data_IF_316297190763
#
_entry.id   IF_316297190763
#
_cell.length_a   1.000
_cell.length_b   1.000
_cell.length_c   1.000
_cell.angle_alpha   90.00
_cell.angle_beta   90.00
_cell.angle_gamma   90.00
#
_symmetry.space_group_name_H-M   'P 1'
#
loop_
_entity.id
_entity.type
_entity.pdbx_description
1 polymer ?
#
# COMPACT_ATOMS: atom_id res chain seq x y z
N UNK A 1 -15.86 -1.87 -37.17
CA UNK A 1 -14.44 -1.13 -36.53
C UNK A 1 -14.34 -1.10 -34.72
N UNK A 2 -13.66 -1.11 -34.16
CA UNK A 2 -13.81 -1.21 -32.43
C UNK A 2 -13.93 -0.12 -32.12
N UNK A 3 -15.06 0.20 -31.00
CA UNK A 3 -15.08 1.12 -29.93
C UNK A 3 -13.70 1.16 -28.76
N UNK A 4 -12.99 0.16 -28.90
CA UNK A 4 -12.45 0.23 -27.74
C UNK A 4 -10.93 0.47 -27.62
N UNK A 5 -10.36 0.62 -29.06
CA UNK A 5 -9.07 1.32 -29.28
C UNK A 5 -9.45 3.02 -28.78
N UNK A 6 -10.44 3.64 -28.73
CA UNK A 6 -10.71 4.87 -28.49
C UNK A 6 -9.87 5.45 -27.00
N UNK A 7 -10.29 4.60 -26.08
CA UNK A 7 -10.09 5.21 -24.73
C UNK A 7 -8.51 4.63 -24.26
N UNK A 8 -8.26 3.43 -24.49
CA UNK A 8 -6.64 3.47 -23.88
C UNK A 8 -5.67 4.42 -24.46
N UNK A 9 -5.95 4.87 -25.62
CA UNK A 9 -4.69 5.62 -26.44
C UNK A 9 -4.99 7.02 -26.08
N UNK A 10 -6.29 7.81 -25.90
CA UNK A 10 -6.45 8.86 -25.25
C UNK A 10 -6.17 8.83 -23.90
N UNK A 11 -6.10 7.85 -22.54
CA UNK A 11 -5.76 7.68 -21.80
C UNK A 11 -4.03 8.38 -21.53
N UNK A 12 -2.83 7.22 -22.50
CA UNK A 12 -1.73 6.94 -22.75
C UNK A 12 -1.58 8.58 -22.86
N UNK A 13 -2.01 9.67 -24.13
CA UNK A 13 -2.02 10.55 -24.37
C UNK A 13 -2.01 11.62 -22.79
N UNK A 14 -3.16 11.10 -22.17
CA UNK A 14 -3.04 12.34 -20.98
C UNK A 14 -2.28 12.18 -20.11
N UNK A 15 -1.52 10.48 -20.00
CA UNK A 15 -0.91 10.18 -18.94
C UNK A 15 0.42 10.96 -19.09
N UNK A 16 0.45 10.81 -20.43
CA UNK A 16 1.80 12.13 -21.30
C UNK A 16 2.15 13.03 -20.68
N UNK A 17 0.88 13.90 -20.73
CA UNK A 17 0.13 15.37 -20.53
C UNK A 17 1.00 15.66 -19.00
N UNK A 18 0.51 14.53 -17.89
CA UNK A 18 0.24 14.65 -16.68
C UNK A 18 1.85 14.95 -16.08
N UNK A 19 2.33 13.75 -16.84
CA UNK A 19 3.93 13.03 -16.41
C UNK A 19 4.66 13.36 -16.52
N UNK A 20 4.87 13.69 -17.86
CA UNK A 20 5.95 14.56 -18.54
C UNK A 20 5.91 15.79 -19.38
N UNK A 21 4.85 16.66 -19.19
CA UNK A 21 4.33 17.96 -19.03
C UNK A 21 5.20 18.52 -21.07
N UNK A 22 4.87 17.38 -21.81
CA UNK A 22 5.35 17.85 -23.36
C UNK A 22 4.84 19.22 -23.88
N UNK A 23 5.72 19.87 -24.77
CA UNK A 23 5.78 20.65 -24.74
C UNK A 23 5.01 20.89 -26.48
N UNK A 24 5.03 20.10 -27.16
CA UNK A 24 4.04 19.83 -28.28
C UNK A 24 3.12 18.22 -28.81
N UNK A 25 2.45 18.73 -29.35
CA UNK A 25 1.35 17.40 -30.05
C UNK A 25 2.82 16.47 -30.64
N UNK A 26 3.09 17.06 -31.11
CA UNK A 26 4.56 16.33 -32.08
C UNK A 26 5.49 15.20 -31.40
N UNK A 27 6.00 15.81 -29.68
CA UNK A 27 5.91 14.99 -28.99
C UNK A 27 5.51 13.93 -28.16
N UNK A 28 4.38 14.12 -28.24
CA UNK A 28 3.33 13.34 -27.82
C UNK A 28 2.85 11.93 -28.58
N UNK A 29 3.44 12.52 -30.06
CA UNK A 29 2.75 12.11 -31.21
C UNK A 29 4.07 10.87 -31.41
N UNK A 30 5.53 11.17 -31.12
CA UNK A 30 6.33 10.52 -31.62
C UNK A 30 6.42 9.46 -30.47
N UNK A 31 6.20 9.75 -28.90
CA UNK A 31 6.44 8.82 -28.26
C UNK A 31 5.08 7.61 -28.15
N UNK A 32 3.97 7.54 -28.29
CA UNK A 32 2.85 6.69 -28.66
C UNK A 32 3.27 6.57 -30.04
N UNK A 33 3.67 6.38 -30.80
CA UNK A 33 4.56 6.12 -32.75
C UNK A 33 2.56 6.30 -33.26
N UNK A 34 2.07 7.39 -33.15
CA UNK A 34 1.19 7.69 -33.36
C UNK A 34 0.81 9.18 -34.50
N UNK A 35 0.15 9.15 -35.20
CA UNK A 35 0.27 9.80 -35.93
C UNK A 35 -0.33 11.31 -35.29
N UNK A 36 0.36 12.36 -35.68
CA UNK A 36 0.11 13.79 -34.65
C UNK A 36 -1.64 14.59 -35.52
N UNK A 37 -2.11 14.21 -36.46
CA UNK A 37 -3.31 14.25 -36.68
C UNK A 37 -4.33 13.57 -35.59
N UNK A 38 -3.79 12.63 -35.47
CA UNK A 38 -4.80 11.41 -34.54
C UNK A 38 -4.48 12.39 -32.90
N UNK A 39 -3.18 12.47 -32.65
CA UNK A 39 -3.20 13.30 -30.98
C UNK A 39 -4.41 14.50 -31.39
N UNK A 40 -4.22 15.17 -32.39
CA UNK A 40 -4.67 16.68 -32.73
C UNK A 40 -6.39 16.15 -32.68
N UNK A 41 -6.88 15.16 -32.93
CA UNK A 41 -8.53 14.59 -33.18
C UNK A 41 -8.88 13.88 -31.65
N UNK A 42 -7.94 13.60 -30.99
CA UNK A 42 -8.38 13.03 -29.31
C UNK A 42 -8.08 14.31 -28.75
N UNK A 43 -7.46 15.06 -28.31
CA UNK A 43 -7.47 16.44 -27.82
C UNK A 43 -8.26 17.26 -28.13
N UNK A 44 -8.63 17.57 -29.80
CA UNK A 44 -9.55 18.74 -29.61
C UNK A 44 -10.82 18.41 -28.99
N UNK A 45 -11.64 18.27 -28.40
CA UNK A 45 -12.76 18.12 -27.89
C UNK A 45 -12.22 18.51 -26.33
N UNK A 46 -11.47 17.98 -25.63
CA UNK A 46 -10.78 18.39 -24.54
C UNK A 46 -10.14 20.07 -24.39
N UNK A 47 -9.76 20.79 -25.46
CA UNK A 47 -8.99 21.61 -25.80
C UNK A 47 -10.20 22.44 -25.82
N UNK A 48 -11.07 22.35 -26.76
CA UNK A 48 -12.16 23.14 -26.95
C UNK A 48 -13.11 23.52 -25.96
N UNK A 49 -13.10 22.53 -24.72
CA UNK A 49 -13.71 22.59 -23.32
C UNK A 49 -12.99 23.09 -22.44
N UNK A 50 -11.74 23.82 -22.80
CA UNK A 50 -10.92 24.13 -22.04
C UNK A 50 -9.69 23.62 -20.91
N UNK A 51 -9.93 22.46 -21.03
CA UNK A 51 -9.76 20.99 -20.25
C UNK A 51 -8.27 20.58 -20.22
N UNK A 52 -7.50 21.20 -21.38
CA UNK A 52 -5.84 21.07 -22.09
C UNK A 52 -5.84 22.27 -22.51
N UNK A 53 -4.86 23.17 -21.95
CA UNK A 53 -4.43 24.23 -22.51
C UNK A 53 -3.56 23.77 -23.81
N UNK A 54 -3.40 25.01 -24.29
CA UNK A 54 -2.47 24.78 -25.59
C UNK A 54 -0.91 24.62 -25.20
N UNK A 55 -0.62 25.04 -24.07
CA UNK A 55 0.40 25.04 -23.76
C UNK A 55 0.94 23.11 -23.40
N UNK A 56 -0.21 22.56 -23.09
CA UNK A 56 -0.95 21.15 -22.36
C UNK A 56 -0.33 20.97 -20.99
N UNK A 57 -0.87 21.87 -20.60
CA UNK A 57 -1.89 22.22 -18.94
C UNK A 57 -2.42 22.05 -18.47
N UNK A 58 -2.93 20.84 -18.16
CA UNK A 58 -3.97 20.00 -18.22
C UNK A 58 -4.91 21.06 -16.83
N UNK A 59 -5.99 21.55 -16.89
CA UNK A 59 -6.99 22.34 -16.04
C UNK A 59 -7.51 21.19 -15.05
N UNK A 60 -7.36 20.71 -14.17
CA UNK A 60 -7.78 19.51 -13.47
C UNK A 60 -8.98 20.02 -13.01
N UNK A 61 -9.49 20.96 -12.34
CA UNK A 61 -10.84 21.47 -12.25
C UNK A 61 -11.95 21.02 -13.64
N UNK A 62 -11.60 20.93 -14.41
CA UNK A 62 -12.35 20.79 -15.82
C UNK A 62 -12.10 19.35 -16.34
N UNK A 63 -11.17 19.16 -15.97
CA UNK A 63 -10.76 17.52 -16.30
C UNK A 63 -11.80 16.77 -15.31
N UNK A 64 -12.36 16.70 -13.87
CA UNK A 64 -12.80 16.17 -12.87
C UNK A 64 -13.88 16.41 -13.36
N UNK A 65 -14.91 17.32 -13.60
CA UNK A 65 -15.95 17.80 -13.93
C UNK A 65 -16.33 16.82 -15.22
N UNK A 66 -15.38 16.83 -16.28
CA UNK A 66 -15.26 15.80 -17.84
C UNK A 66 -15.45 14.12 -16.89
N UNK A 67 -14.81 13.83 -15.84
CA UNK A 67 -14.58 12.29 -15.43
C UNK A 67 -15.80 12.22 -14.87
N UNK A 68 -16.50 13.00 -14.38
CA UNK A 68 -18.27 12.73 -12.98
C UNK A 68 -19.11 11.94 -14.28
N UNK A 69 -18.76 12.86 -16.14
CA UNK A 69 -19.59 12.46 -17.18
C UNK A 69 -19.49 11.07 -17.59
N UNK A 70 -18.30 10.36 -17.39
CA UNK A 70 -17.83 9.44 -17.96
C UNK A 70 -17.85 8.22 -17.40
N UNK A 71 -19.08 8.30 -16.37
CA UNK A 71 -19.43 6.78 -15.84
C UNK A 71 -18.87 5.63 -16.38
N UNK A 72 -18.30 4.78 -15.68
CA UNK A 72 -18.55 3.19 -16.05
C UNK A 72 -18.96 2.55 -14.19
N UNK A 73 -20.19 1.99 -13.91
CA UNK A 73 -20.61 1.52 -12.40
C UNK A 73 -19.52 1.10 -11.95
N UNK A 74 -18.98 1.47 -10.62
CA UNK A 74 -18.57 1.00 -9.11
C UNK A 74 -16.78 2.27 -9.39
N UNK A 75 -16.88 3.09 -9.80
CA UNK A 75 -15.66 3.88 -9.32
C UNK A 75 -16.65 5.11 -8.78
N UNK A 76 -16.37 5.77 -7.40
CA UNK A 76 -17.12 6.79 -6.89
C UNK A 76 -15.31 7.69 -7.54
N UNK A 77 -15.71 9.20 -7.57
CA UNK A 77 -14.53 10.06 -8.57
C UNK A 77 -13.50 9.36 -7.58
N UNK A 78 -12.23 8.84 -8.31
CA UNK A 78 -10.82 9.19 -7.13
C UNK A 78 -10.43 10.40 -8.26
N UNK A 79 -9.97 11.39 -7.34
CA UNK A 79 -9.48 12.55 -7.86
C UNK A 79 -7.72 12.14 -8.40
N UNK A 80 -7.55 12.74 -9.26
CA UNK A 80 -6.37 12.55 -9.39
C UNK A 80 -5.13 12.29 -8.73
N UNK A 81 -5.01 13.19 -7.35
CA UNK A 81 -4.22 13.49 -6.69
C UNK A 81 -4.46 11.82 -5.23
N UNK A 82 -5.59 11.13 -5.27
CA UNK A 82 -5.87 9.99 -4.42
C UNK A 82 -5.41 9.07 -5.06
N UNK A 83 -5.89 9.14 -6.22
CA UNK A 83 -5.27 7.75 -7.22
C UNK A 83 -3.51 7.31 -7.16
N UNK A 84 -3.08 8.48 -7.43
CA UNK A 84 -1.54 8.90 -7.13
C UNK A 84 -0.96 8.55 -6.18
N UNK A 85 -1.45 8.75 -4.87
CA UNK A 85 -1.02 8.33 -3.76
C UNK A 85 -1.28 6.86 -3.35
N UNK A 86 -2.32 6.59 -3.59
CA UNK A 86 -2.68 5.04 -4.26
C UNK A 86 -2.11 4.01 -4.48
N UNK A 87 -1.49 4.49 -5.82
CA UNK A 87 -0.82 3.46 -6.51
C UNK A 87 0.71 3.44 -5.55
N UNK A 88 1.25 4.97 -5.06
CA UNK A 88 2.83 4.87 -4.44
C UNK A 88 2.28 4.01 -3.13
N UNK A 89 1.37 4.06 -2.65
CA UNK A 89 1.37 3.09 -1.12
C UNK A 89 1.23 1.40 -1.82
N UNK A 90 0.54 1.65 -2.62
CA UNK A 90 0.12 -0.39 -3.35
C UNK A 90 1.92 -0.72 -3.63
N UNK A 91 2.57 0.17 -4.32
CA UNK A 91 4.27 -0.14 -5.00
C UNK A 91 5.33 -0.33 -3.20
N UNK A 92 4.73 0.43 -2.22
CA UNK A 92 5.05 0.22 -0.96
C UNK A 92 4.62 -0.85 -0.23
N UNK A 93 3.28 -1.33 -0.57
CA UNK A 93 3.11 -2.73 -0.03
C UNK A 93 3.82 -4.24 -0.93
N UNK A 94 4.07 -3.71 -1.95
CA UNK A 94 4.56 -4.99 -3.03
C UNK A 94 5.83 -4.68 -2.43
N UNK A 95 6.79 -3.95 -1.83
CA UNK A 95 8.26 -3.74 -1.63
C UNK A 95 8.10 -4.40 0.02
N UNK A 96 7.65 -4.55 1.09
CA UNK A 96 6.96 -4.90 1.84
C UNK A 96 6.96 -6.23 2.18
N UNK A 97 6.22 -6.88 1.41
CA UNK A 97 5.91 -8.02 0.70
C UNK A 97 7.29 -8.85 0.05
N UNK A 98 7.93 -7.92 -0.57
CA UNK A 98 9.32 -8.57 -1.02
C UNK A 98 10.33 -8.35 -0.20
N UNK A 99 10.11 -8.20 1.09
CA UNK A 99 11.25 -7.71 2.03
C UNK A 99 11.23 -8.86 3.16
N UNK A 100 9.40 -8.72 3.35
CA UNK A 100 9.65 -9.92 4.22
C UNK A 100 8.93 -11.40 3.84
N UNK A 101 9.43 -11.87 2.66
CA UNK A 101 9.57 -12.40 1.62
C UNK A 101 10.99 -13.60 2.04
N UNK A 102 11.82 -12.11 1.65
CA UNK A 102 12.96 -12.39 1.89
C UNK A 102 13.47 -12.65 3.29
N UNK A 103 13.38 -12.34 4.34
CA UNK A 103 13.30 -12.13 5.71
C UNK A 103 12.71 -13.89 6.07
N UNK A 104 11.88 -13.95 5.88
CA UNK A 104 11.76 -15.73 6.75
C UNK A 104 12.25 -16.42 5.35
N UNK A 105 12.34 -16.47 3.97
CA UNK A 105 13.18 -17.19 3.33
C UNK A 105 14.74 -17.51 3.71
N UNK A 106 15.51 -15.72 4.31
CA UNK A 106 16.62 -16.31 5.32
C UNK A 106 16.59 -16.94 6.41
N UNK A 107 15.61 -16.77 7.18
CA UNK A 107 15.55 -17.35 8.27
C UNK A 107 15.80 -19.14 8.38
N UNK A 108 14.14 -19.14 6.76
CA UNK A 108 14.54 -20.78 6.93
C UNK A 108 15.28 -21.79 6.59
N UNK A 109 16.64 -21.15 5.65
CA UNK A 109 17.73 -21.59 4.98
C UNK A 109 19.10 -21.34 5.72
N UNK A 110 18.69 -20.26 6.88
CA UNK A 110 20.11 -19.75 7.91
C UNK A 110 20.73 -18.73 6.46
N UNK A 111 20.45 -18.17 5.60
CA UNK A 111 21.08 -17.14 4.94
C UNK A 111 21.69 -16.00 5.03
N UNK A 112 22.66 -16.02 5.15
CA UNK A 112 23.03 -14.62 5.84
C UNK A 112 23.23 -13.84 4.96
N UNK A 113 23.64 -13.63 3.64
CA UNK A 113 23.34 -13.23 2.57
C UNK A 113 22.29 -12.09 1.96
N UNK A 114 21.33 -13.59 1.80
CA UNK A 114 19.49 -12.97 2.15
C UNK A 114 19.63 -12.66 3.05
N UNK A 115 19.18 -12.12 4.38
CA UNK A 115 19.58 -11.85 5.09
C UNK A 115 19.78 -9.90 5.49
N UNK A 116 21.31 -10.11 5.02
CA UNK A 116 21.77 -8.74 4.85
C UNK A 116 20.98 -7.72 3.38
N UNK A 117 20.65 -8.89 2.60
CA UNK A 117 19.39 -7.74 1.46
C UNK A 117 18.18 -7.76 1.74
N UNK A 118 17.71 -8.24 2.76
CA UNK A 118 16.61 -7.91 3.60
C UNK A 118 16.32 -6.80 3.90
N UNK A 119 17.42 -6.62 4.67
CA UNK A 119 17.66 -5.33 5.85
C UNK A 119 18.07 -4.02 4.48
N UNK A 120 18.26 -4.34 3.60
CA UNK A 120 19.36 -3.05 3.26
C UNK A 120 17.86 -2.61 2.03
N UNK A 121 16.70 -3.68 2.26
CA UNK A 121 15.63 -2.99 1.31
C UNK A 121 14.29 -2.28 2.01
N UNK A 122 14.89 -2.40 3.91
CA UNK A 122 14.02 -1.51 4.65
C UNK A 122 14.21 -0.19 4.70
N UNK A 123 15.59 0.20 3.78
CA UNK A 123 15.53 1.84 3.80
C UNK A 123 15.35 2.32 2.84
N UNK A 124 14.59 1.50 1.62
CA UNK A 124 13.65 1.38 0.54
C UNK A 124 12.37 1.84 0.50
N UNK A 125 12.01 0.98 1.72
CA UNK A 125 10.51 1.48 1.95
C UNK A 125 10.56 2.55 3.14
N UNK A 126 11.36 3.01 4.35
CA UNK A 126 11.29 4.24 4.42
C UNK A 126 11.55 5.34 3.77
N UNK A 127 12.17 5.32 2.54
CA UNK A 127 12.06 6.30 1.56
C UNK A 127 10.85 6.32 0.85
N UNK A 128 10.39 5.21 0.71
CA UNK A 128 8.68 5.68 -0.16
C UNK A 128 7.73 5.95 1.02
N UNK A 129 7.89 5.45 2.15
CA UNK A 129 6.77 6.53 3.07
C UNK A 129 7.62 7.59 3.33
N UNK A 130 8.41 8.20 3.02
CA UNK A 130 8.91 9.89 3.06
C UNK A 130 8.21 10.26 1.90
N UNK A 131 8.29 9.87 0.79
CA UNK A 131 7.91 10.46 0.06
C UNK A 131 6.85 10.21 -0.65
N UNK A 132 5.63 9.20 -0.05
CA UNK A 132 4.17 9.47 0.32
C UNK A 132 3.66 10.86 0.97
N UNK A 133 4.77 11.03 1.90
CA UNK A 133 4.41 11.97 3.17
C UNK A 133 4.87 13.17 2.08
N UNK A 134 5.44 13.17 1.04
CA UNK A 134 5.73 14.84 0.67
C UNK A 134 4.75 14.93 -0.36
N UNK A 135 4.68 13.51 -0.98
CA UNK A 135 3.46 13.81 -2.44
C UNK A 135 1.96 14.20 -1.29
N UNK A 136 1.46 13.90 -0.28
CA UNK A 136 0.63 14.44 -0.09
C UNK A 136 0.45 15.64 0.17
N UNK A 137 1.33 16.30 1.14
CA UNK A 137 1.95 17.47 1.06
C UNK A 137 1.27 18.60 0.00
N UNK A 138 2.03 17.60 -0.93
CA UNK A 138 1.52 18.71 -2.38
C UNK A 138 0.48 18.31 -2.74
N UNK A 139 0.22 17.47 -3.02
CA UNK A 139 -1.71 17.06 -3.77
C UNK A 139 -2.59 18.06 -2.48
N UNK A 140 -2.26 18.48 -1.39
CA UNK A 140 -3.40 18.62 -0.89
C UNK A 140 -3.15 20.61 -0.74
N UNK A 141 -2.27 20.77 -1.44
CA UNK A 141 -1.75 22.31 -1.46
C UNK A 141 -2.04 22.67 -3.53
N UNK A 142 -2.31 21.48 -4.19
CA UNK A 142 -2.42 21.79 -5.45
C UNK A 142 -3.76 21.22 -6.19
N UNK A 143 -4.47 20.31 -4.89
CA UNK A 143 -5.92 19.87 -5.62
C UNK A 143 -6.74 20.21 -4.75
N UNK A 144 -7.80 21.43 -5.17
CA UNK A 144 -8.90 21.64 -3.92
C UNK A 144 -9.85 21.06 -3.61
N UNK A 145 -9.99 19.81 -4.12
CA UNK A 145 -10.66 18.63 -3.90
C UNK A 145 -10.37 17.58 -3.13
N UNK A 146 -8.88 17.78 -2.71
CA UNK A 146 -8.41 16.91 -1.93
C UNK A 146 -8.59 16.87 -0.19
N UNK A 147 -9.34 16.42 -0.13
CA UNK A 147 -9.88 16.79 1.62
C UNK A 147 -8.60 16.51 2.71
N UNK A 148 -8.61 17.37 3.24
CA UNK A 148 -7.46 17.20 4.35
C UNK A 148 -7.56 15.85 5.02
N UNK A 149 -8.46 15.39 5.36
CA UNK A 149 -8.72 13.89 6.07
C UNK A 149 -8.00 13.30 5.18
N UNK A 150 -8.49 13.01 4.02
CA UNK A 150 -7.38 11.92 3.04
C UNK A 150 -5.98 12.32 3.76
N UNK A 151 -5.29 13.16 3.43
CA UNK A 151 -4.42 13.53 3.56
C UNK A 151 -3.60 13.12 4.95
N UNK A 152 -4.27 13.19 6.36
CA UNK A 152 -4.19 12.42 7.19
C UNK A 152 -4.25 10.75 7.28
N UNK A 153 -5.35 10.43 6.92
CA UNK A 153 -5.39 8.57 6.64
C UNK A 153 -4.46 7.97 6.01
N UNK A 154 -4.09 9.08 4.52
CA UNK A 154 -2.83 8.50 3.95
C UNK A 154 -1.38 8.01 4.69
N UNK A 155 -1.65 9.48 4.90
CA UNK A 155 -0.21 9.13 5.94
C UNK A 155 -0.36 8.58 7.51
N UNK A 156 -1.36 8.02 7.76
CA UNK A 156 -1.71 7.68 8.99
C UNK A 156 -1.13 5.41 8.72
N UNK A 157 -1.53 5.49 7.62
CA UNK A 157 -1.55 3.84 6.94
C UNK A 157 -0.11 3.81 6.33
N UNK A 158 0.52 4.84 5.71
CA UNK A 158 1.47 4.85 4.92
C UNK A 158 3.22 4.39 6.04
N UNK A 159 2.68 5.28 7.45
CA UNK A 159 3.59 4.89 8.44
C UNK A 159 3.30 3.68 9.58
N UNK A 160 1.91 3.14 9.24
CA UNK A 160 1.73 1.65 9.83
C UNK A 160 2.28 0.89 9.05
N UNK A 161 2.23 0.98 7.45
CA UNK A 161 3.31 0.19 6.75
C UNK A 161 4.66 0.12 7.03
N UNK A 162 5.25 1.08 7.05
CA UNK A 162 6.62 1.61 7.65
C UNK A 162 6.80 0.86 8.71
N UNK A 163 5.50 0.62 9.88
CA UNK A 163 6.03 -0.05 11.04
C UNK A 163 6.21 -1.43 10.91
N UNK A 164 5.33 -1.80 10.09
CA UNK A 164 5.52 -3.55 9.60
C UNK A 164 7.11 -4.09 8.78
N UNK A 165 7.43 -2.96 8.29
CA UNK A 165 8.52 -3.23 7.61
C UNK A 165 9.84 -3.30 8.84
N UNK A 166 9.68 -2.60 9.20
CA UNK A 166 10.16 -2.29 10.76
C UNK A 166 10.59 -3.51 11.57
N UNK A 167 9.40 -4.09 12.03
CA UNK A 167 8.98 -5.13 12.62
C UNK A 167 9.40 -6.73 11.61
N UNK A 168 9.43 -6.25 10.50
CA UNK A 168 9.74 -7.53 9.81
C UNK A 168 11.89 -7.89 9.79
N UNK A 169 12.27 -6.29 9.72
CA UNK A 169 13.68 -5.90 10.03
C UNK A 169 14.14 -6.95 11.18
N UNK A 170 13.38 -7.69 12.40
CA UNK A 170 13.92 -8.64 13.45
C UNK A 170 14.23 -9.76 12.74
N UNK A 171 13.54 -10.15 11.98
CA UNK A 171 13.95 -11.47 10.85
C UNK A 171 15.16 -11.44 10.64
N UNK A 172 15.84 -10.83 9.82
CA UNK A 172 17.28 -10.74 9.23
C UNK A 172 18.16 -10.58 10.17
N UNK A 173 17.58 -9.78 11.26
CA UNK A 173 18.73 -9.96 12.21
C UNK A 173 19.20 -10.53 13.22
N UNK A 174 17.77 -11.42 13.56
CA UNK A 174 18.30 -12.83 14.22
C UNK A 174 19.38 -13.81 13.13
N UNK A 175 18.88 -13.61 11.74
CA UNK A 175 20.15 -14.50 11.21
C UNK A 175 21.78 -14.43 10.97
N UNK A 176 21.37 -12.69 11.27
CA UNK A 176 22.72 -12.39 10.99
C UNK A 176 23.57 -12.48 12.28
N UNK A 177 22.58 -12.24 13.77
CA UNK A 177 23.55 -12.12 14.68
C UNK A 177 23.77 -13.38 15.37
N UNK A 178 22.71 -14.89 15.05
CA UNK A 178 22.51 -16.19 15.74
C UNK A 178 23.18 -16.83 14.76
N UNK A 179 23.16 -16.68 13.42
CA UNK A 179 23.79 -17.54 12.54
C UNK A 179 23.87 -19.04 12.54
N UNK A 180 22.38 -19.34 13.05
CA UNK A 180 22.02 -20.25 13.84
C UNK A 180 21.03 -21.27 13.44
N UNK A 181 20.66 -22.29 12.70
CA UNK A 181 19.51 -22.45 12.37
C UNK A 181 18.42 -23.02 13.08
N UNK A 182 17.05 -22.67 12.64
CA UNK A 182 15.92 -22.59 13.68
C UNK A 182 15.51 -24.09 13.34
N UNK A 183 15.57 -25.10 13.90
CA UNK A 183 15.05 -26.28 13.67
C UNK A 183 13.61 -26.85 14.03
N UNK A 184 13.12 -27.70 13.68
CA UNK A 184 12.07 -28.42 13.90
C UNK A 184 11.63 -29.03 15.13
N UNK A 185 10.92 -28.61 15.90
CA UNK A 185 9.38 -27.93 15.27
C UNK A 185 9.32 -26.70 15.47
N UNK A 186 10.13 -25.59 15.85
CA UNK A 186 9.82 -24.30 15.75
C UNK A 186 9.43 -23.69 14.31
N UNK A 187 10.88 -23.82 13.46
CA UNK A 187 10.43 -23.17 12.00
C UNK A 187 8.80 -23.85 11.63
N UNK A 188 8.15 -25.27 11.76
CA UNK A 188 7.32 -25.13 11.17
C UNK A 188 5.97 -24.03 11.50
N UNK A 189 6.16 -23.72 13.09
CA UNK A 189 5.37 -22.87 13.10
C UNK A 189 5.34 -21.24 12.48
N UNK A 190 6.51 -21.22 12.99
CA UNK A 190 6.99 -19.72 12.30
C UNK A 190 6.23 -19.40 10.61
N UNK A 191 6.79 -20.42 10.10
CA UNK A 191 6.14 -20.83 8.48
C UNK A 191 4.52 -20.50 8.67
N UNK A 192 3.84 -20.92 9.49
CA UNK A 192 2.26 -20.40 9.31
C UNK A 192 2.20 -19.43 10.25
N UNK A 193 2.96 -18.69 10.82
CA UNK A 193 3.12 -17.56 11.72
C UNK A 193 3.22 -16.20 10.16
N UNK A 194 4.18 -16.78 9.61
CA UNK A 194 4.25 -15.89 8.37
C UNK A 194 3.52 -15.77 7.68
N UNK A 195 3.24 -16.80 6.85
CA UNK A 195 1.97 -16.91 5.56
C UNK A 195 1.05 -16.14 6.33
N UNK A 196 0.40 -16.21 7.90
CA UNK A 196 -0.64 -15.70 8.39
C UNK A 196 -0.99 -14.32 8.53
N UNK A 197 0.76 -13.42 8.98
CA UNK A 197 0.87 -12.31 9.64
C UNK A 197 0.78 -11.54 7.97
N UNK A 198 1.44 -12.37 6.40
CA UNK A 198 1.78 -11.68 5.93
C UNK A 198 0.72 -11.50 4.91
N UNK A 199 -0.85 -12.57 5.05
CA UNK A 199 -1.84 -12.64 4.56
C UNK A 199 -2.82 -11.45 5.48
N UNK A 200 -2.81 -11.16 6.61
CA UNK A 200 -3.31 -9.70 6.99
C UNK A 200 -2.84 -9.08 6.55
N UNK A 201 -1.54 -8.57 6.16
CA UNK A 201 -0.66 -7.57 6.22
C UNK A 201 -1.55 -6.92 4.20
N UNK A 202 -1.18 -8.06 2.96
CA UNK A 202 -2.16 -7.86 2.50
C UNK A 202 -3.21 -8.14 2.26
N UNK A 203 -4.18 -8.25 3.38
CA UNK A 203 -5.40 -7.83 3.28
C UNK A 203 -6.07 -6.61 3.52
N UNK A 204 -5.27 -6.04 4.68
CA UNK A 204 -5.27 -4.35 5.29
C UNK A 204 -4.87 -3.57 3.74
N UNK A 205 -3.70 -4.28 3.41
CA UNK A 205 -3.09 -3.10 2.64
C UNK A 205 -4.65 -2.90 1.11
N UNK A 206 -5.11 -3.97 0.84
CA UNK A 206 -5.78 -4.60 -0.19
C UNK A 206 -6.94 -3.71 0.45
N UNK A 207 -7.31 -3.79 1.32
CA UNK A 207 -8.86 -3.58 1.94
C UNK A 207 -9.02 -1.79 1.67
N UNK A 208 -7.50 -1.28 1.82
CA UNK A 208 -7.87 0.61 1.87
C UNK A 208 -7.93 0.64 0.88
N UNK A 209 -7.24 0.42 -0.29
CA UNK A 209 -7.01 0.62 -2.04
C UNK A 209 -7.98 0.37 -2.55
N UNK A 210 -8.94 -0.86 -2.24
CA UNK A 210 -10.23 -0.78 -2.84
C UNK A 210 -11.75 -0.84 -2.42
N UNK A 211 -11.37 0.32 -0.75
CA UNK A 211 -12.75 0.84 -0.17
C UNK A 211 -13.31 -0.44 0.43
N UNK A 212 -12.54 -2.02 0.84
CA UNK A 212 -13.37 -2.78 1.40
C UNK A 212 -13.44 -3.19 2.85
N UNK A 213 -14.90 -2.58 3.15
CA UNK A 213 -14.97 -2.47 4.49
C UNK A 213 -15.37 -3.89 5.43
N UNK A 214 -15.69 -4.75 4.43
CA UNK A 214 -16.23 -6.46 5.12
C UNK A 214 -15.16 -7.02 5.05
N UNK A 215 -14.03 -6.55 5.37
CA UNK A 215 -12.68 -7.58 6.00
C UNK A 215 -12.61 -7.68 7.22
N UNK A 216 -13.66 -7.19 8.18
CA UNK A 216 -12.91 -7.00 9.90
C UNK A 216 -13.69 -7.93 10.00
N UNK A 217 -14.60 -9.03 9.97
CA UNK A 217 -14.76 -9.92 10.27
C UNK A 217 -13.92 -11.49 10.11
N UNK A 218 -13.22 -11.46 8.97
CA UNK A 218 -11.86 -12.15 8.70
C UNK A 218 -10.51 -11.32 9.62
N UNK A 219 -10.66 -10.40 9.40
CA UNK A 219 -9.01 -10.20 10.58
C UNK A 219 -9.62 -10.61 11.95
N UNK A 220 -10.48 -10.35 12.40
CA UNK A 220 -11.20 -11.19 14.11
C UNK A 220 -10.28 -12.21 14.02
N UNK A 221 -10.55 -13.55 13.25
CA UNK A 221 -10.24 -14.87 13.04
C UNK A 221 -8.87 -15.29 12.39
N UNK A 222 -8.21 -13.82 11.87
CA UNK A 222 -6.70 -14.16 11.78
C UNK A 222 -6.05 -13.35 13.12
N UNK A 223 -6.34 -12.94 13.71
CA UNK A 223 -6.02 -12.44 14.81
C UNK A 223 -5.95 -13.70 15.65
N UNK A 224 -7.27 -14.04 16.45
CA UNK A 224 -7.18 -15.60 16.91
C UNK A 224 -6.25 -16.69 16.45
N UNK A 225 -6.25 -16.70 15.23
CA UNK A 225 -5.12 -18.05 14.48
C UNK A 225 -3.98 -17.80 14.71
N UNK A 226 -3.48 -16.32 14.69
CA UNK A 226 -1.89 -15.77 14.91
C UNK A 226 -1.88 -16.19 16.41
N UNK A 227 -2.12 -15.29 17.37
CA UNK A 227 -2.48 -15.37 18.96
C UNK A 227 -2.08 -17.07 19.23
N UNK A 228 -3.16 -18.02 18.53
CA UNK A 228 -2.74 -19.55 19.00
C UNK A 228 -1.40 -19.75 18.18
N UNK A 229 -0.86 -19.43 17.39
CA UNK A 229 0.37 -19.84 17.12
C UNK A 229 1.37 -19.20 17.52
N UNK A 230 1.28 -17.82 17.83
CA UNK A 230 2.16 -17.00 18.68
C UNK A 230 2.48 -17.82 20.42
N UNK A 231 1.41 -18.62 21.23
CA UNK A 231 1.45 -19.53 22.34
C UNK A 231 2.21 -20.42 22.15
N UNK A 232 1.97 -21.32 20.92
CA UNK A 232 2.27 -22.61 20.71
C UNK A 232 3.88 -22.65 20.01
N UNK A 233 4.53 -21.27 19.05
CA UNK A 233 5.47 -21.08 19.29
C UNK A 233 6.50 -20.74 20.16
N UNK A 234 5.69 -19.92 21.14
CA UNK A 234 6.50 -19.94 22.32
C UNK A 234 6.78 -21.33 23.50
N UNK A 235 5.42 -22.07 23.29
CA UNK A 235 5.69 -23.19 24.14
C UNK A 235 6.81 -23.96 23.55
N UNK A 236 7.00 -24.01 22.48
CA UNK A 236 7.77 -24.87 21.93
C UNK A 236 9.42 -24.36 21.79
N UNK A 237 9.45 -22.89 21.84
CA UNK A 237 11.11 -22.15 22.62
C UNK A 237 11.33 -22.77 23.80
N UNK A 238 10.22 -22.45 24.93
CA UNK A 238 10.31 -22.73 26.28
C UNK A 238 10.96 -23.74 26.53
N UNK A 239 10.08 -24.93 25.49
CA UNK A 239 10.59 -26.51 26.29
C UNK A 239 12.00 -26.89 25.55
N UNK A 240 12.22 -26.03 24.60
CA UNK A 240 13.61 -26.62 24.03
C UNK A 240 14.72 -25.50 25.13
N UNK A 241 14.37 -24.61 25.26
CA UNK A 241 15.16 -23.94 26.42
C UNK A 241 15.25 -24.43 27.63
N UNK A 242 14.52 -25.29 27.52
CA UNK A 242 14.30 -25.89 29.35
C UNK A 242 15.56 -27.29 29.19
N UNK A 243 15.59 -28.01 27.78
CA UNK A 243 16.44 -29.31 27.57
C UNK A 243 17.54 -28.65 27.33
N UNK A 244 18.02 -28.19 26.92
CA UNK A 244 19.47 -27.29 26.26
C UNK A 244 19.90 -26.84 27.38
N UNK A 245 21.49 -26.35 27.49
CA UNK A 245 22.11 -26.17 28.90
C UNK A 245 22.07 -25.21 28.78
N UNK A 246 21.41 -24.26 30.16
CA UNK A 246 21.64 -23.18 30.45
C UNK A 246 23.09 -22.40 30.32
N UNK A 247 22.99 -22.15 29.47
CA UNK A 247 24.45 -21.17 29.41
C UNK A 247 23.84 -19.77 28.19
N UNK A 248 25.05 -18.48 28.52
CA UNK A 248 24.61 -16.97 27.94
C UNK A 248 24.45 -17.34 26.82
N UNK A 249 25.04 -18.23 26.00
CA UNK A 249 24.91 -18.25 24.27
C UNK A 249 23.47 -18.72 23.87
N UNK A 250 23.35 -19.77 24.57
CA UNK A 250 21.64 -20.61 24.64
C UNK A 250 20.63 -19.46 24.49
N UNK A 251 20.71 -19.40 25.92
CA UNK A 251 19.85 -17.90 26.56
C UNK A 251 19.48 -16.93 25.55
N UNK A 252 20.26 -16.16 24.93
CA UNK A 252 20.46 -14.88 24.20
C UNK A 252 19.76 -15.58 23.00
N UNK A 253 20.00 -16.80 22.18
CA UNK A 253 19.75 -17.28 21.41
C UNK A 253 17.67 -17.15 21.44
N UNK A 254 17.57 -17.80 22.03
CA UNK A 254 15.48 -18.03 23.00
C UNK A 254 15.41 -16.87 22.47
N UNK A 255 15.79 -15.66 23.53
CA UNK A 255 15.66 -14.60 23.42
C UNK A 255 15.26 -13.79 21.71
N UNK A 256 16.13 -13.71 21.37
CA UNK A 256 16.12 -12.95 20.05
C UNK A 256 15.52 -13.71 19.12
N UNK A 257 15.16 -15.09 19.48
CA UNK A 257 14.17 -16.02 18.65
C UNK A 257 13.00 -15.07 18.93
N UNK A 258 12.53 -15.31 20.43
CA UNK A 258 11.49 -15.10 20.97
C UNK A 258 10.96 -13.42 20.28
N UNK A 259 11.80 -12.34 20.15
CA UNK A 259 11.58 -11.29 19.47
C UNK A 259 11.01 -11.50 18.12
N UNK A 260 11.53 -12.40 17.36
CA UNK A 260 11.11 -12.94 15.80
C UNK A 260 9.39 -13.12 16.07
N UNK A 261 9.04 -14.42 17.11
CA UNK A 261 7.50 -14.31 17.08
C UNK A 261 6.81 -13.28 17.45
N UNK A 262 7.39 -12.42 18.52
CA UNK A 262 6.56 -10.98 18.57
C UNK A 262 6.59 -10.37 17.51
N UNK A 263 7.28 -10.12 17.10
CA UNK A 263 7.43 -9.05 15.79
C UNK A 263 6.30 -9.70 14.47
N UNK A 264 5.92 -10.87 14.08
CA UNK A 264 4.56 -11.86 13.65
C UNK A 264 3.41 -11.45 14.23
N UNK A 265 3.07 -11.35 15.70
CA UNK A 265 2.23 -10.82 16.33
C UNK A 265 2.50 -9.30 15.80
N UNK A 266 3.42 -8.44 16.36
CA UNK A 266 3.09 -6.78 15.67
C UNK A 266 2.70 -6.51 14.27
N UNK A 267 3.01 -7.64 13.18
CA UNK A 267 2.65 -7.10 11.79
C UNK A 267 1.37 -7.58 12.01
N UNK A 268 0.60 -8.50 12.51
CA UNK A 268 -0.62 -8.99 12.68
C UNK A 268 -1.65 -7.59 13.45
N UNK A 269 -1.37 -6.95 14.73
CA UNK A 269 -2.00 -6.28 14.98
C UNK A 269 -1.97 -4.90 14.12
N UNK A 270 -0.90 -4.66 13.77
CA UNK A 270 -0.76 -3.24 12.55
C UNK A 270 -1.75 -3.45 11.48
N UNK A 271 -1.66 -4.98 11.12
CA UNK A 271 -2.20 -4.66 9.33
C UNK A 271 -3.86 -4.80 9.80
N UNK A 272 -4.66 -5.13 11.43
CA UNK A 272 -5.69 -4.76 12.17
C UNK A 272 -6.08 -3.14 11.89
N UNK A 273 -5.25 -2.44 13.09
CA UNK A 273 -5.06 -1.31 13.00
C UNK A 273 -5.46 -0.20 11.68
N UNK A 274 -4.22 -0.71 10.64
CA UNK A 274 -4.77 -0.09 9.10
C UNK A 274 -6.12 -0.53 8.00
N UNK A 275 -6.74 -1.28 9.12
CA UNK A 275 -8.07 -2.11 8.49
C UNK A 275 -9.64 -1.24 9.04
N UNK A 276 -9.22 -1.00 10.78
CA UNK A 276 -9.70 -0.26 11.53
C UNK A 276 -9.90 0.94 11.08
N UNK A 277 -8.66 1.58 10.78
CA UNK A 277 -8.61 3.14 10.23
C UNK A 277 -9.73 3.33 8.68
N UNK A 278 -9.21 2.24 8.15
CA UNK A 278 -9.93 1.98 6.88
C UNK A 278 -11.64 2.23 7.22
N UNK A 279 -11.97 1.40 7.77
CA UNK A 279 -13.01 1.07 7.98
C UNK A 279 -13.85 2.03 8.48
N UNK A 280 -13.50 2.76 9.52
CA UNK A 280 -13.92 4.25 10.21
C UNK A 280 -13.63 5.58 8.71
N UNK A 281 -12.45 5.69 8.62
CA UNK A 281 -12.45 6.49 7.20
C UNK A 281 -13.71 6.84 5.91
N UNK A 282 -13.61 5.34 5.64
CA UNK A 282 -14.79 5.30 4.51
C UNK A 282 -16.18 5.19 5.17
N UNK A 283 -16.48 4.40 6.47
CA UNK A 283 -18.05 4.62 6.92
C UNK A 283 -18.52 6.09 7.13
N UNK A 284 -17.13 7.31 7.60
CA UNK A 284 -17.64 8.00 8.03
C UNK A 284 -17.79 9.12 7.19
N UNK A 285 -16.74 9.18 5.76
CA UNK A 285 -17.22 9.88 4.02
C UNK A 285 -18.46 9.47 3.85
N UNK A 286 -18.76 8.14 3.89
CA UNK A 286 -20.11 7.31 3.39
C UNK A 286 -21.55 8.97 4.01
N UNK A 287 -21.39 8.74 5.40
CA UNK A 287 -22.29 9.47 5.88
C UNK A 287 -22.24 10.88 6.21
N UNK A 288 -21.26 11.57 5.30
CA UNK A 288 -20.92 12.91 5.24
C UNK A 288 -21.21 12.87 3.45
N UNK A 289 -21.45 12.24 2.74
CA UNK A 289 -21.91 12.84 1.76
C UNK A 289 -23.38 12.40 1.27
N UNK A 290 -23.73 11.68 2.47
CA UNK A 290 -25.15 11.82 2.43
C UNK A 290 -26.16 13.05 3.12
N UNK A 291 -25.11 13.27 4.10
CA UNK A 291 -25.46 14.57 4.93
C UNK A 291 -25.83 16.19 3.69
N UNK A 292 -24.25 15.88 3.20
CA UNK A 292 -24.36 16.73 1.86
C UNK A 292 -25.60 17.38 0.85
N UNK A 293 -25.97 15.51 0.38
CA UNK A 293 -27.35 15.46 -0.25
C UNK A 293 -28.60 16.16 0.13
N UNK A 294 -28.70 16.28 1.38
CA UNK A 294 -29.71 16.19 2.46
C UNK A 294 -29.95 17.80 2.40
N UNK A 295 -28.64 18.65 2.29
CA UNK A 295 -28.46 20.01 2.41
C UNK A 295 -28.81 20.69 0.75
N UNK A 296 -28.59 19.98 -0.18
CA UNK A 296 -28.53 20.21 -1.50
C UNK A 296 -30.24 20.45 -1.67
N UNK A 297 -31.00 19.61 -1.33
CA UNK A 297 -32.46 19.66 -1.81
C UNK A 297 -33.19 20.78 -0.94
N UNK A 298 -32.72 20.94 0.24
CA UNK A 298 -33.26 21.82 1.15
C UNK A 298 -33.32 23.40 1.41
N UNK A 299 -32.11 23.34 0.11
CA UNK A 299 -32.23 24.90 -0.32
C UNK A 299 -32.77 25.53 -1.80
N UNK A 300 -33.65 24.18 -2.35
CA UNK A 300 -34.20 24.79 -3.32
C UNK A 300 -35.58 25.10 -2.89
N UNK A 301 -36.14 25.50 -1.64
CA UNK A 301 -37.92 25.72 -1.66
C UNK A 301 -38.05 27.73 -1.07
#
# INVERSE_FOLDING_TARGET
MPKNIKNNTLKEILDIILYEAPSTQDEIAEKLNISRRYVTKLLKPLIDENVIKKAYVVDLKKFNEISENYETENSLPEYSGEYFIKEMMKEMGEQICKQFAWSFEALKNNDVDLAQKALDEDLNTNHMYTKIKSSTDTVISLDPYFEFNNTIMFNEIAYDMERIGDHICHIPKFVLEENKEVKEPIIDVLEEMYEMSETMFKKAVRSFLKRDVNIKEKMDRYERELTNLQKLATKKISSQMAKDNIDKKNSTYYLVLFRVVKSFERIGDISIEITEATTQFYIENQSYNNSTHFKYFNNKN
#
